data_IF_304103233727
#
_entry.id   IF_304103233727
#
_cell.length_a   1.000
_cell.length_b   1.000
_cell.length_c   1.000
_cell.angle_alpha   90.00
_cell.angle_beta   90.00
_cell.angle_gamma   90.00
#
_symmetry.space_group_name_H-M   'P 1'
#
loop_
_entity.id
_entity.type
_entity.pdbx_description
1 polymer ?
#
# COMPACT_ATOMS: atom_id res chain seq x y z
N UNK A 1 10.01 -16.47 -25.10
CA UNK A 1 9.19 -15.35 -24.59
C UNK A 1 9.96 -14.30 -24.14
N UNK A 2 9.70 -13.03 -24.06
CA UNK A 2 10.95 -11.94 -23.60
C UNK A 2 10.38 -11.66 -22.05
N UNK A 3 11.19 -12.20 -21.13
CA UNK A 3 11.22 -11.97 -19.89
C UNK A 3 10.89 -10.33 -19.53
N UNK A 4 9.85 -9.90 -19.08
CA UNK A 4 9.61 -8.68 -19.07
C UNK A 4 9.43 -7.81 -17.28
N UNK A 5 9.53 -7.08 -17.27
CA UNK A 5 9.28 -6.36 -15.75
C UNK A 5 8.18 -5.45 -15.86
N UNK A 6 7.43 -6.46 -14.83
CA UNK A 6 6.23 -5.80 -14.39
C UNK A 6 6.32 -4.74 -13.14
N UNK A 7 5.49 -3.41 -13.34
CA UNK A 7 5.97 -2.14 -12.25
C UNK A 7 4.50 -2.36 -11.89
N UNK A 8 4.37 -2.52 -10.27
CA UNK A 8 3.05 -2.31 -9.49
C UNK A 8 2.77 -1.28 -8.58
N UNK A 9 1.88 -0.74 -8.15
CA UNK A 9 1.70 0.43 -7.52
C UNK A 9 0.96 -0.35 -6.05
N UNK A 10 1.09 -0.44 -5.32
CA UNK A 10 0.11 -0.70 -3.88
C UNK A 10 0.13 0.31 -3.20
N UNK A 11 -0.92 0.25 -2.36
CA UNK A 11 -1.45 1.01 -0.94
C UNK A 11 -1.74 0.21 -0.05
N UNK A 12 -1.07 0.16 1.26
CA UNK A 12 -1.00 0.00 2.26
C UNK A 12 -2.06 1.00 3.13
N UNK A 13 -3.64 0.68 3.64
CA UNK A 13 -3.99 1.56 3.90
C UNK A 13 -3.83 1.49 6.17
N UNK A 14 -3.74 2.11 6.73
CA UNK A 14 -3.27 2.86 7.63
C UNK A 14 -4.27 2.96 8.74
N UNK A 15 -5.23 2.41 9.73
CA UNK A 15 -6.38 3.05 10.47
C UNK A 15 -5.46 2.91 11.69
N UNK A 16 -5.56 4.48 12.57
CA UNK A 16 -4.78 4.25 14.04
C UNK A 16 -4.01 3.06 14.47
N UNK A 17 -2.49 3.16 13.50
CA UNK A 17 -1.61 2.23 13.36
C UNK A 17 -1.82 1.09 13.30
N UNK A 18 -2.87 0.67 12.31
CA UNK A 18 -3.58 -0.51 12.00
C UNK A 18 -3.52 -1.14 10.44
N UNK A 19 -3.12 -2.09 9.90
CA UNK A 19 -3.23 -1.76 8.29
C UNK A 19 -4.88 -1.97 8.51
N UNK A 20 -5.44 -1.82 7.15
CA UNK A 20 -6.33 -1.97 6.65
C UNK A 20 -6.51 -2.73 5.33
N UNK A 21 -6.86 -3.97 5.36
CA UNK A 21 -6.56 -5.07 3.67
C UNK A 21 -8.56 -4.94 3.65
N UNK A 22 -8.89 -5.71 2.49
CA UNK A 22 -10.05 -5.64 1.88
C UNK A 22 -10.52 -7.30 1.53
N UNK A 23 -11.46 -7.32 2.10
CA UNK A 23 -11.40 -8.83 1.86
C UNK A 23 -12.29 -9.24 0.40
N UNK A 24 -12.05 -10.17 -0.65
CA UNK A 24 -12.44 -10.76 -1.79
C UNK A 24 -13.22 -11.60 -1.45
N UNK A 25 -15.00 -11.67 -2.13
CA UNK A 25 -15.67 -12.70 -1.70
C UNK A 25 -16.40 -13.36 -3.22
N UNK A 26 -16.29 -12.46 -4.26
CA UNK A 26 -16.71 -12.95 -5.32
C UNK A 26 -16.04 -12.21 -6.79
N UNK A 27 -15.79 -13.21 -7.33
CA UNK A 27 -15.16 -12.01 -9.25
C UNK A 27 -14.03 -12.52 -8.98
N UNK A 28 -12.96 -12.96 -8.13
CA UNK A 28 -11.46 -12.62 -8.15
C UNK A 28 -11.18 -13.42 -7.16
N UNK A 29 -9.69 -13.11 -6.79
CA UNK A 29 -8.83 -14.06 -6.08
C UNK A 29 -9.06 -13.61 -4.59
N UNK A 30 -9.74 -14.80 -4.63
CA UNK A 30 -10.18 -15.01 -2.44
C UNK A 30 -9.39 -14.65 -1.46
N UNK A 31 -9.57 -13.61 -0.58
CA UNK A 31 -8.80 -13.81 0.62
C UNK A 31 -8.67 -12.03 1.12
N UNK A 32 -7.87 -11.68 2.21
CA UNK A 32 -7.47 -10.21 2.30
C UNK A 32 -6.36 -9.80 1.59
N UNK A 33 -7.05 -8.34 0.84
CA UNK A 33 -5.70 -7.99 0.17
C UNK A 33 -5.12 -6.86 0.29
N UNK A 34 -4.55 -5.85 -0.09
CA UNK A 34 -4.43 -4.72 0.09
C UNK A 34 -4.83 -4.14 -2.05
N UNK A 35 -5.04 -2.98 -1.64
CA UNK A 35 -5.63 -2.36 -3.17
C UNK A 35 -4.22 -2.35 -4.15
N UNK A 36 -4.22 -2.52 -5.14
CA UNK A 36 -3.00 -2.84 -6.13
C UNK A 36 -3.73 -1.99 -7.52
N UNK A 37 -2.60 -1.70 -8.22
CA UNK A 37 -2.92 -1.97 -10.05
C UNK A 37 -1.48 -1.80 -10.37
N UNK A 38 -1.70 -2.73 -11.53
CA UNK A 38 -0.04 -2.34 -12.74
C UNK A 38 -0.09 -0.40 -13.01
N UNK A 39 1.25 -0.61 -12.88
CA UNK A 39 1.80 1.18 -12.95
C UNK A 39 1.56 1.02 -14.58
N UNK A 40 0.73 2.04 -15.24
CA UNK A 40 0.97 2.61 -17.04
C UNK A 40 2.04 2.88 -17.26
N UNK A 41 2.00 2.72 -18.70
CA UNK A 41 3.50 3.29 -19.18
C UNK A 41 3.49 4.64 -19.30
N UNK A 42 4.62 5.30 -18.51
CA UNK A 42 4.55 6.55 -18.49
C UNK A 42 3.90 7.32 -17.24
N UNK A 43 3.14 6.57 -16.70
CA UNK A 43 2.24 7.07 -14.93
C UNK A 43 3.17 7.49 -14.19
N UNK A 44 2.80 8.19 -13.14
CA UNK A 44 3.72 8.68 -11.93
C UNK A 44 3.18 7.53 -10.90
N UNK A 45 3.68 6.78 -10.27
CA UNK A 45 3.51 6.25 -9.10
C UNK A 45 2.33 6.78 -7.81
N UNK A 46 2.82 7.93 -7.70
CA UNK A 46 2.52 8.64 -6.22
C UNK A 46 1.00 8.88 -7.15
N UNK A 47 0.55 9.26 -8.53
CA UNK A 47 -0.39 10.10 -8.88
C UNK A 47 -1.71 8.61 -8.62
N UNK A 48 -1.05 7.35 -9.16
CA UNK A 48 -1.69 6.40 -8.85
C UNK A 48 -2.04 5.45 -7.61
N UNK A 49 -0.77 6.17 -6.98
CA UNK A 49 -1.10 5.42 -5.28
C UNK A 49 -2.76 6.35 -4.60
N UNK A 50 -2.18 7.83 -5.44
CA UNK A 50 -3.83 8.47 -5.10
C UNK A 50 -4.84 8.18 -5.48
N UNK A 51 -5.46 7.65 -6.69
CA UNK A 51 -5.97 7.30 -7.13
C UNK A 51 -6.96 6.38 -6.81
N UNK A 52 -5.49 4.90 -6.35
CA UNK A 52 -6.15 3.68 -5.30
C UNK A 52 -7.04 4.21 -4.25
N UNK A 53 -6.00 5.18 -3.19
CA UNK A 53 -6.84 5.83 -2.20
C UNK A 53 -8.17 6.35 -2.31
N UNK A 54 -8.46 7.04 -3.37
CA UNK A 54 -9.93 7.69 -3.87
C UNK A 54 -10.74 6.21 -4.16
N UNK A 55 -10.40 5.16 -4.86
CA UNK A 55 -10.92 4.34 -5.26
C UNK A 55 -11.58 3.18 -4.28
N UNK A 56 -10.91 2.99 -3.46
CA UNK A 56 -11.00 2.30 -2.13
C UNK A 56 -10.99 2.74 -1.14
N UNK A 57 -10.35 4.00 -0.39
CA UNK A 57 -10.55 3.97 1.11
C UNK A 57 -11.36 5.43 1.06
N UNK A 58 -11.92 5.52 -0.11
CA UNK A 58 -12.93 6.90 -0.15
C UNK A 58 -12.62 8.27 0.20
N UNK A 59 -11.20 8.10 -0.51
CA UNK A 59 -10.17 9.57 0.14
C UNK A 59 -9.77 10.01 1.32
N UNK A 60 -10.54 8.79 2.30
CA UNK A 60 -10.43 9.66 3.82
C UNK A 60 -8.76 9.17 4.25
N UNK A 61 -8.06 10.39 3.94
CA UNK A 61 -6.39 9.77 4.33
C UNK A 61 -6.14 11.94 4.31
N UNK A 62 -5.19 11.70 5.59
CA UNK A 62 -4.31 12.57 6.45
C UNK A 62 -2.99 12.63 5.42
N UNK A 63 -2.40 11.50 5.17
CA UNK A 63 -1.15 11.11 4.82
C UNK A 63 -0.72 10.15 3.50
N UNK A 64 -0.09 10.41 2.54
CA UNK A 64 0.64 9.11 1.65
C UNK A 64 1.97 9.80 1.26
N UNK A 65 2.90 8.18 1.56
CA UNK A 65 4.24 8.38 1.42
C UNK A 65 4.48 6.87 0.81
N UNK A 66 5.34 6.63 0.10
CA UNK A 66 6.25 5.58 -0.57
C UNK A 66 7.24 4.95 1.33
N UNK A 67 6.74 3.93 0.86
CA UNK A 67 6.98 3.17 2.56
C UNK A 67 8.13 2.16 1.39
N UNK A 68 8.10 1.53 0.45
CA UNK A 68 8.55 0.52 -0.09
C UNK A 68 9.05 0.50 -1.53
N UNK A 69 10.03 -0.81 -2.08
CA UNK A 69 9.96 -0.98 -3.34
C UNK A 69 10.89 -2.11 -3.41
N UNK A 70 9.82 -3.49 -3.75
CA UNK A 70 10.00 -4.86 -3.35
C UNK A 70 10.00 -5.49 -4.55
N UNK A 71 10.73 -6.03 -4.73
CA UNK A 71 11.06 -7.07 -6.26
C UNK A 71 10.77 -8.49 -5.64
N UNK A 72 9.87 -9.02 -6.51
CA UNK A 72 9.71 -10.70 -6.95
C UNK A 72 9.19 -11.34 -7.69
N UNK A 73 10.06 -12.78 -7.73
CA UNK A 73 9.58 -13.36 -9.35
C UNK A 73 8.41 -13.79 -9.40
N UNK A 74 8.21 -13.18 -10.58
CA UNK A 74 6.68 -14.05 -11.08
C UNK A 74 6.63 -14.67 -12.29
N UNK A 75 5.16 -15.16 -12.51
CA UNK A 75 5.19 -16.11 -13.37
C UNK A 75 5.79 -16.08 -14.97
N UNK A 76 5.65 -14.91 -15.50
CA UNK A 76 6.11 -14.23 -16.84
C UNK A 76 7.35 -13.34 -16.61
N UNK A 77 8.29 -13.17 -15.55
CA UNK A 77 9.19 -12.45 -15.10
C UNK A 77 9.38 -12.14 -13.28
N UNK A 78 9.79 -10.48 -13.35
CA UNK A 78 10.01 -10.00 -12.57
C UNK A 78 8.95 -8.71 -12.01
N UNK A 79 8.18 -8.73 -11.05
CA UNK A 79 7.68 -7.52 -10.54
C UNK A 79 8.77 -6.72 -9.73
N UNK A 80 8.36 -5.09 -9.86
CA UNK A 80 8.49 -4.12 -8.46
C UNK A 80 7.21 -3.56 -8.34
N UNK A 81 7.32 -4.01 -6.86
CA UNK A 81 6.26 -3.50 -6.30
C UNK A 81 6.41 -2.07 -5.82
N UNK A 82 5.96 -1.04 -5.90
CA UNK A 82 6.27 0.51 -5.20
C UNK A 82 5.13 0.37 -4.73
N UNK A 83 5.24 0.41 -3.27
CA UNK A 83 4.60 0.53 -2.00
C UNK A 83 4.33 2.04 -1.59
N UNK A 84 3.10 2.33 -1.01
CA UNK A 84 2.60 3.64 -0.85
C UNK A 84 1.92 2.79 0.63
N UNK A 85 2.00 3.93 1.92
CA UNK A 85 1.48 3.60 3.01
C UNK A 85 0.00 5.22 2.88
N UNK A 86 -1.47 5.06 3.32
CA UNK A 86 -1.85 6.03 3.07
C UNK A 86 -2.80 5.91 4.95
N UNK A 87 -2.13 6.91 5.33
CA UNK A 87 -2.91 7.02 7.03
C UNK A 87 -4.28 7.46 6.28
N UNK A 88 -5.18 6.48 7.38
CA UNK A 88 -6.66 6.79 6.80
C UNK A 88 -6.93 7.62 8.30
N UNK A 89 -8.10 8.41 7.26
CA UNK A 89 -8.96 9.04 8.65
C UNK A 89 -10.28 8.59 9.49
N UNK A 90 -10.32 7.77 8.46
CA UNK A 90 -11.92 6.68 8.64
C UNK A 90 -11.77 5.29 7.89
N UNK A 91 -12.58 4.12 8.46
CA UNK A 91 -12.74 3.42 7.80
C UNK A 91 -13.59 3.24 6.94
N UNK A 92 -13.01 3.02 5.53
CA UNK A 92 -13.43 2.59 4.25
C UNK A 92 -14.82 2.31 4.14
N UNK A 93 -15.81 2.50 3.43
CA UNK A 93 -17.15 1.68 3.39
C UNK A 93 -17.51 0.41 2.84
N UNK A 94 -16.34 -0.14 2.08
CA UNK A 94 -15.78 -1.31 1.57
C UNK A 94 -16.55 -2.24 0.37
N UNK A 95 -17.12 -0.68 -0.72
CA UNK A 95 -17.83 -0.50 -2.19
C UNK A 95 -16.81 -1.68 -3.07
N UNK A 96 -15.67 -1.72 -2.74
CA UNK A 96 -14.93 -3.07 -3.87
C UNK A 96 -14.49 -4.11 -3.04
N UNK A 97 -14.70 -4.46 -1.55
CA UNK A 97 -13.89 -4.97 -0.68
C UNK A 97 -14.48 -4.89 0.96
N UNK A 98 -14.74 -6.13 1.75
CA UNK A 98 -15.24 -6.02 2.84
C UNK A 98 -13.86 -5.45 3.48
N UNK A 99 -13.81 -4.21 4.45
CA UNK A 99 -12.77 -3.65 5.02
C UNK A 99 -12.17 -4.08 5.88
N UNK A 100 -11.23 -4.67 6.53
CA UNK A 100 -11.04 -5.44 7.86
C UNK A 100 -9.71 -5.05 8.23
N UNK A 101 -9.77 -4.53 9.20
CA UNK A 101 -8.76 -4.01 10.37
C UNK A 101 -7.80 -5.13 10.94
N UNK A 102 -6.66 -5.44 10.45
CA UNK A 102 -5.75 -6.15 10.99
C UNK A 102 -5.41 -6.15 12.26
N UNK A 103 -5.37 -7.21 13.23
CA UNK A 103 -4.39 -7.61 14.45
C UNK A 103 -3.21 -7.51 13.92
N UNK A 104 -2.10 -8.11 14.65
CA UNK A 104 -0.99 -8.84 13.98
C UNK A 104 -0.62 -10.18 13.97
N UNK A 105 -1.84 -10.74 14.51
CA UNK A 105 -1.76 -12.20 14.11
C UNK A 105 -2.20 -12.30 12.80
N UNK A 106 -2.78 -11.61 12.34
CA UNK A 106 -3.70 -10.71 11.26
C UNK A 106 -2.96 -11.04 9.51
N UNK A 107 -2.23 -10.46 10.02
CA UNK A 107 -1.15 -9.70 8.93
C UNK A 107 -0.41 -11.05 8.06
N UNK A 108 -0.18 -12.04 8.51
CA UNK A 108 -0.18 -13.41 7.92
C UNK A 108 -0.89 -13.42 7.35
N UNK A 109 -2.05 -13.42 7.12
CA UNK A 109 -3.40 -13.72 6.54
C UNK A 109 -3.00 -12.72 5.22
N UNK A 110 -2.84 -11.78 5.19
CA UNK A 110 -2.88 -10.68 3.86
C UNK A 110 -1.95 -11.38 2.88
N UNK A 111 -2.63 -11.24 1.29
CA UNK A 111 -2.11 -11.87 0.33
C UNK A 111 -0.74 -10.80 -0.30
N UNK A 112 -0.05 -11.50 -1.13
CA UNK A 112 1.06 -10.58 -1.53
C UNK A 112 1.83 -10.39 -1.17
N UNK A 113 2.16 -10.38 0.11
CA UNK A 113 3.58 -9.64 1.42
C UNK A 113 3.46 -10.67 2.62
N UNK A 114 4.65 -9.99 3.31
CA UNK A 114 5.00 -11.01 4.36
C UNK A 114 4.59 -10.48 5.49
N UNK A 115 4.13 -11.02 6.60
CA UNK A 115 3.99 -10.50 7.95
C UNK A 115 4.80 -9.11 8.17
N UNK A 116 6.47 -9.67 8.44
CA UNK A 116 7.45 -8.77 8.22
C UNK A 116 7.59 -7.53 7.56
N UNK A 117 6.74 -7.28 6.12
CA UNK A 117 7.13 -6.45 5.66
C UNK A 117 5.74 -5.04 5.67
N UNK A 118 4.62 -6.04 6.37
CA UNK A 118 3.58 -5.01 6.92
C UNK A 118 3.69 -4.63 7.76
N UNK A 119 4.80 -5.08 9.10
CA UNK A 119 5.05 -4.48 10.02
C UNK A 119 5.61 -3.33 9.86
N UNK A 120 6.75 -3.83 8.92
CA UNK A 120 7.87 -2.59 9.09
C UNK A 120 7.91 -1.14 8.37
N UNK A 121 6.20 -1.34 7.59
CA UNK A 121 5.76 -0.34 7.02
C UNK A 121 4.28 0.33 8.08
N UNK A 122 4.05 -0.22 9.24
CA UNK A 122 3.53 0.37 10.18
C UNK A 122 4.58 0.98 11.30
N UNK A 123 6.59 0.38 11.30
CA UNK A 123 6.93 1.06 11.86
C UNK A 123 7.38 2.52 11.52
N UNK A 124 7.48 2.69 9.63
CA UNK A 124 8.00 3.60 8.94
C UNK A 124 7.55 4.83 9.27
N UNK A 125 6.37 4.91 10.24
CA UNK A 125 5.54 6.08 10.35
C UNK A 125 5.69 7.10 11.75
N UNK A 126 6.84 6.45 12.25
CA UNK A 126 7.21 7.32 13.85
C UNK A 126 8.37 8.02 13.83
N UNK A 127 8.74 8.62 12.23
CA UNK A 127 9.86 9.61 12.27
C UNK A 127 9.18 11.11 11.81
N UNK A 128 8.84 11.85 13.69
CA UNK A 128 8.47 12.99 13.49
C UNK A 128 9.71 14.02 12.57
N UNK A 129 8.92 14.98 12.06
CA UNK A 129 9.95 15.88 11.38
C UNK A 129 11.46 16.13 12.34
N UNK A 130 12.32 15.95 11.95
CA UNK A 130 13.18 16.73 13.00
C UNK A 130 13.48 18.21 12.59
N UNK A 131 12.92 18.96 13.44
CA UNK A 131 12.97 19.89 13.74
C UNK A 131 14.96 20.57 14.08
N UNK A 132 15.52 20.55 12.66
CA UNK A 132 17.04 21.01 13.06
C UNK A 132 17.31 21.37 11.28
N UNK A 133 16.39 21.94 10.37
CA UNK A 133 17.01 22.89 9.53
C UNK A 133 18.04 23.55 9.92
N UNK A 134 19.31 23.10 9.67
CA UNK A 134 20.42 24.16 9.44
C UNK A 134 20.13 25.90 8.62
N UNK A 135 20.17 26.64 10.00
CA UNK A 135 20.08 28.01 8.59
C UNK A 135 20.87 28.38 7.90
N UNK A 136 21.11 28.30 6.69
CA UNK A 136 21.87 28.52 5.43
C UNK A 136 21.78 30.31 5.73
N UNK A 137 22.44 30.64 5.90
CA UNK A 137 23.72 32.28 6.69
C UNK A 137 23.97 32.40 4.96
N UNK A 138 23.29 33.21 3.88
CA UNK A 138 23.66 34.16 3.08
C UNK A 138 24.37 35.28 3.51
#
# INVERSE_FOLDING_TARGET
MASGVLLTVHVAPVLEGRIVAFVLEAGGPKGSWLPWTVLPQGGNPYEIASTIVDEWCDGAMSDLRLVDVISREGDEGWELAVVFRAELTALPRGERGAPLVCEAPELAAVQGFEAVDLERWLGSGAEAPAEDSPKLVF
#
